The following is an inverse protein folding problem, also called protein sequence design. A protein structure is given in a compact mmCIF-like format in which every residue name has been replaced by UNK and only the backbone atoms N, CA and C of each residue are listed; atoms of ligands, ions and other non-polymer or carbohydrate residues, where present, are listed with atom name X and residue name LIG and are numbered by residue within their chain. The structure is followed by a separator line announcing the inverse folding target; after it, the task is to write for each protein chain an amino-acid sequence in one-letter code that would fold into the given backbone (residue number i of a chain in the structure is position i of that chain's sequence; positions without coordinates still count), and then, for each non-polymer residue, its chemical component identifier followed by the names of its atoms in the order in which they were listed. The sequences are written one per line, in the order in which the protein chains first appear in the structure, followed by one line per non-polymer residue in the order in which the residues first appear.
data_IF_472730689404
#
_entry.id   IF_472730689404
#
_cell.length_a   1.000
_cell.length_b   1.000
_cell.length_c   1.000
_cell.angle_alpha   90.00
_cell.angle_beta   90.00
_cell.angle_gamma   90.00
#
_symmetry.space_group_name_H-M   'P 1'
#
loop_
_entity.id
_entity.type
_entity.pdbx_description
1 polymer ?
#
# COMPACT_ATOMS: atom_id res chain seq x y z
N UNK A 1 15.44 9.96 -40.29
CA UNK A 1 14.77 11.49 -39.78
C UNK A 1 13.39 11.10 -39.64
N UNK A 2 12.45 10.66 -38.77
CA UNK A 2 12.45 10.28 -37.46
C UNK A 2 11.16 9.78 -36.59
N UNK A 3 11.20 8.97 -36.10
CA UNK A 3 10.29 8.41 -35.06
C UNK A 3 10.80 7.67 -33.77
N UNK A 4 11.45 8.54 -33.00
CA UNK A 4 11.79 7.97 -31.67
C UNK A 4 11.71 8.93 -30.58
N UNK A 5 10.64 9.49 -30.67
CA UNK A 5 10.80 10.64 -29.51
C UNK A 5 9.20 10.20 -28.58
N UNK A 6 9.05 9.26 -28.23
CA UNK A 6 7.62 9.53 -27.14
C UNK A 6 8.20 9.20 -25.99
N UNK A 7 8.97 8.46 -25.50
CA UNK A 7 9.33 8.43 -23.89
C UNK A 7 11.07 7.41 -24.38
N UNK A 8 11.80 8.23 -23.78
CA UNK A 8 13.10 7.92 -23.50
C UNK A 8 13.62 7.67 -22.45
N UNK A 9 14.36 6.15 -22.14
CA UNK A 9 14.53 5.88 -20.62
C UNK A 9 16.30 6.52 -20.50
N UNK A 10 16.42 7.29 -19.54
CA UNK A 10 17.82 7.69 -19.69
C UNK A 10 18.44 6.51 -17.91
N UNK A 11 19.41 5.96 -19.13
CA UNK A 11 20.12 4.47 -18.60
C UNK A 11 20.60 4.59 -17.07
N UNK A 12 21.18 6.15 -17.28
CA UNK A 12 21.92 6.81 -15.82
C UNK A 12 21.03 6.74 -14.71
N UNK A 13 19.62 7.00 -14.84
CA UNK A 13 18.54 6.89 -13.83
C UNK A 13 17.73 5.20 -13.78
N UNK A 14 17.98 4.41 -14.65
CA UNK A 14 17.12 3.35 -14.54
C UNK A 14 17.86 2.09 -13.85
N UNK A 15 16.96 1.47 -12.99
CA UNK A 15 17.79 0.36 -12.07
C UNK A 15 16.98 -0.77 -12.16
N UNK A 16 17.25 -1.90 -12.43
CA UNK A 16 16.76 -3.15 -12.57
C UNK A 16 16.91 -3.86 -11.28
N UNK A 17 15.80 -4.64 -10.92
CA UNK A 17 15.99 -5.70 -9.94
C UNK A 17 15.16 -6.92 -10.82
N UNK A 18 15.84 -7.73 -10.71
CA UNK A 18 15.54 -9.09 -11.27
C UNK A 18 15.65 -10.30 -9.97
N UNK A 19 15.18 -11.16 -9.96
CA UNK A 19 14.78 -12.75 -8.99
C UNK A 19 16.12 -13.64 -9.40
N UNK A 20 16.20 -13.66 -10.90
CA UNK A 20 17.41 -14.43 -11.50
C UNK A 20 18.69 -13.12 -11.70
N UNK A 21 20.12 -14.05 -12.47
CA UNK A 21 21.14 -12.98 -12.66
C UNK A 21 21.10 -12.74 -14.33
N UNK A 22 20.12 -11.96 -14.82
CA UNK A 22 20.08 -11.75 -16.15
C UNK A 22 21.05 -9.89 -16.15
N UNK A 23 21.71 -10.26 -17.25
CA UNK A 23 22.39 -9.13 -17.83
C UNK A 23 21.06 -8.42 -18.79
N UNK A 24 20.66 -7.17 -18.53
CA UNK A 24 19.66 -6.53 -18.98
C UNK A 24 20.71 -4.95 -19.64
N UNK A 25 20.67 -4.83 -20.83
CA UNK A 25 21.37 -3.60 -21.51
C UNK A 25 19.79 -3.22 -22.45
N UNK A 26 20.24 -1.53 -21.99
CA UNK A 26 19.70 -0.62 -22.45
C UNK A 26 20.12 -0.03 -23.22
N UNK A 27 19.90 0.56 -24.38
CA UNK A 27 20.65 1.46 -25.56
C UNK A 27 21.79 0.82 -25.70
N UNK A 28 22.49 -0.62 -25.40
CA UNK A 28 24.06 -1.16 -25.50
C UNK A 28 24.82 -0.63 -24.05
N UNK A 29 24.43 -0.03 -22.64
CA UNK A 29 24.59 0.26 -22.20
C UNK A 29 24.45 -0.65 -20.80
N UNK A 30 25.11 -1.69 -19.92
CA UNK A 30 24.81 -2.31 -19.13
C UNK A 30 24.30 -1.75 -17.97
N UNK A 31 22.80 -2.02 -17.52
CA UNK A 31 22.01 -1.71 -16.35
C UNK A 31 22.76 -1.98 -15.06
N UNK A 32 23.14 -1.20 -14.07
CA UNK A 32 23.13 -1.80 -12.67
C UNK A 32 21.98 -2.35 -12.17
N UNK A 33 22.12 -3.65 -11.25
CA UNK A 33 20.92 -4.58 -10.73
C UNK A 33 21.13 -3.75 -9.79
N UNK A 34 20.36 -3.52 -8.73
CA UNK A 34 20.03 -3.45 -7.57
C UNK A 34 19.12 -4.41 -6.90
N UNK A 35 19.28 -4.34 -5.30
CA UNK A 35 18.59 -5.19 -4.79
C UNK A 35 17.23 -4.55 -4.55
N UNK A 36 17.19 -3.49 -4.53
CA UNK A 36 15.61 -2.83 -4.40
C UNK A 36 15.64 -1.93 -4.99
N UNK A 37 14.24 -1.17 -5.97
CA UNK A 37 14.36 -0.39 -6.50
C UNK A 37 12.76 -0.31 -6.66
N UNK A 38 12.80 1.47 -6.88
CA UNK A 38 11.25 2.20 -6.04
C UNK A 38 10.21 2.26 -7.01
N UNK A 39 9.09 1.47 -7.59
CA UNK A 39 8.39 2.05 -9.17
C UNK A 39 6.89 2.43 -8.88
N UNK A 40 6.50 3.22 -8.91
CA UNK A 40 5.35 4.27 -9.25
C UNK A 40 4.94 3.45 -7.50
N UNK A 41 5.53 4.34 -6.60
CA UNK A 41 5.25 4.35 -4.74
C UNK A 41 5.81 2.86 -4.09
N UNK A 42 5.69 1.62 -4.72
CA UNK A 42 5.58 0.24 -4.70
C UNK A 42 7.86 -0.04 -4.51
N UNK A 43 8.01 -0.32 -3.55
CA UNK A 43 9.02 -0.97 -3.39
C UNK A 43 9.46 -2.51 -3.58
N UNK A 44 10.19 -2.85 -4.54
CA UNK A 44 10.47 -4.40 -5.36
C UNK A 44 11.72 -4.54 -4.71
N UNK A 45 11.69 -5.70 -3.87
CA UNK A 45 13.06 -6.44 -3.69
C UNK A 45 12.94 -7.83 -4.79
N UNK A 46 14.69 -8.05 -4.67
CA UNK A 46 15.11 -8.53 -6.06
C UNK A 46 14.43 -9.93 -5.36
N UNK A 47 13.73 -10.52 -3.82
CA UNK A 47 13.04 -11.73 -4.23
C UNK A 47 11.43 -11.38 -3.99
N UNK A 48 11.10 -10.46 -4.42
CA UNK A 48 9.45 -10.07 -4.56
C UNK A 48 8.78 -10.05 -3.27
N UNK A 49 9.50 -10.75 -1.96
CA UNK A 49 9.54 -10.77 -0.63
C UNK A 49 8.19 -9.50 0.03
N UNK A 50 8.24 -8.55 -0.76
CA UNK A 50 7.44 -6.94 -0.05
C UNK A 50 8.04 -6.79 1.22
N UNK A 51 8.62 -7.37 1.82
CA UNK A 51 8.91 -7.23 3.31
C UNK A 51 9.35 -5.85 3.71
N UNK A 52 10.55 -5.39 2.83
CA UNK A 52 10.32 -3.91 3.09
C UNK A 52 9.58 -2.68 2.54
N UNK A 53 8.48 -2.99 2.15
CA UNK A 53 7.50 -2.31 1.48
C UNK A 53 6.38 -2.34 2.38
N UNK A 54 6.26 -3.39 2.96
CA UNK A 54 4.70 -3.42 3.92
C UNK A 54 6.06 -2.60 5.20
N UNK A 55 6.80 -3.12 5.59
CA UNK A 55 7.23 -2.20 7.05
C UNK A 55 7.31 -0.56 6.72
N UNK A 56 7.65 -0.40 5.72
CA UNK A 56 7.97 1.07 5.13
C UNK A 56 6.18 1.79 4.91
N UNK A 57 5.19 1.22 4.68
CA UNK A 57 3.80 1.51 4.39
C UNK A 57 3.24 1.28 5.72
N UNK A 58 3.59 0.63 6.98
CA UNK A 58 3.44 0.50 8.18
C UNK A 58 4.18 1.18 8.89
N UNK A 59 4.70 2.35 8.50
CA UNK A 59 5.47 3.40 9.18
C UNK A 59 4.71 4.23 8.79
N UNK A 60 4.43 4.59 7.25
CA UNK A 60 3.79 5.80 7.14
C UNK A 60 2.34 5.94 6.93
N UNK A 61 1.84 4.80 7.83
CA UNK A 61 0.31 4.30 8.01
C UNK A 61 0.35 4.65 9.76
N UNK A 62 1.47 4.32 10.33
CA UNK A 62 1.61 4.70 11.72
C UNK A 62 1.80 6.09 12.20
N UNK A 63 2.50 6.88 10.99
CA UNK A 63 2.66 8.68 10.98
C UNK A 63 1.44 9.02 10.94
N UNK A 64 0.61 8.75 10.29
CA UNK A 64 -0.53 8.92 10.19
C UNK A 64 -1.83 8.78 10.95
N UNK A 65 -1.96 8.11 11.63
CA UNK A 65 -2.53 7.24 12.59
C UNK A 65 -2.10 8.41 14.11
N UNK A 66 -1.03 8.85 13.74
CA UNK A 66 -0.65 9.37 15.28
C UNK A 66 -1.47 11.24 15.14
N UNK A 67 -1.27 11.12 13.81
CA UNK A 67 -1.89 12.71 13.00
C UNK A 67 -3.65 12.71 13.59
N UNK A 68 -3.87 11.39 13.18
CA UNK A 68 -5.41 11.28 13.62
C UNK A 68 -5.67 11.23 14.90
N UNK A 69 -4.99 10.69 15.77
CA UNK A 69 -4.82 10.88 17.21
C UNK A 69 -5.03 11.80 18.07
N UNK A 70 -4.48 13.02 17.35
CA UNK A 70 -3.87 14.68 17.97
C UNK A 70 -5.10 15.24 17.08
N UNK A 71 -5.90 14.84 16.39
CA UNK A 71 -7.26 15.82 15.67
C UNK A 71 -8.43 14.85 16.44
N UNK A 72 -8.13 13.86 16.42
CA UNK A 72 -9.37 12.84 17.84
C UNK A 72 -9.17 13.40 19.03
N UNK A 73 -7.87 14.11 19.63
CA UNK A 73 -8.14 14.49 20.91
C UNK A 73 -8.16 15.82 21.18
N UNK A 74 -8.79 16.78 20.15
CA UNK A 74 -8.74 18.35 20.26
C UNK A 74 -9.92 18.68 20.73
N UNK A 75 -10.11 19.46 21.84
CA UNK A 75 -11.22 19.58 22.70
C UNK A 75 -12.41 20.34 21.86
N UNK A 76 -12.30 20.89 20.72
CA UNK A 76 -12.84 21.10 20.25
C UNK A 76 -13.62 19.85 19.06
N UNK A 77 -13.36 18.79 18.94
CA UNK A 77 -14.44 17.43 18.93
C UNK A 77 -14.25 17.40 17.13
N UNK A 78 -13.30 16.50 16.61
CA UNK A 78 -14.25 16.83 15.28
C UNK A 78 -15.04 15.36 15.22
N UNK A 79 -16.29 15.21 14.49
CA UNK A 79 -17.32 14.26 14.22
C UNK A 79 -16.61 12.71 13.65
N UNK A 80 -16.79 11.96 14.65
CA UNK A 80 -16.87 10.14 14.68
C UNK A 80 -17.03 10.28 12.65
N UNK A 81 -17.67 10.35 12.10
CA UNK A 81 -17.72 10.39 10.43
C UNK A 81 -16.60 10.97 10.05
N UNK A 82 -16.31 12.23 10.10
CA UNK A 82 -15.30 13.40 9.64
C UNK A 82 -14.00 12.04 9.68
N UNK A 83 -13.99 12.03 11.33
CA UNK A 83 -12.37 11.01 11.41
C UNK A 83 -11.99 10.01 10.71
N UNK A 84 -13.53 9.02 10.83
CA UNK A 84 -13.38 8.25 9.93
C UNK A 84 -12.88 8.26 8.39
N UNK A 85 -13.61 9.22 7.68
CA UNK A 85 -13.63 9.73 6.34
C UNK A 85 -12.00 9.96 6.07
N UNK A 86 -11.49 10.77 7.13
CA UNK A 86 -10.23 11.40 7.33
C UNK A 86 -8.79 9.67 7.64
N UNK A 87 -9.53 8.56 8.03
CA UNK A 87 -8.79 7.52 8.32
C UNK A 87 -8.87 7.03 6.72
N UNK A 88 -9.94 6.99 6.27
CA UNK A 88 -10.03 6.12 4.82
C UNK A 88 -9.13 6.62 3.62
N UNK A 89 -8.96 8.08 3.99
CA UNK A 89 -8.46 8.94 2.90
C UNK A 89 -7.05 9.21 3.41
N UNK A 90 -6.52 9.11 4.41
CA UNK A 90 -4.84 8.94 4.83
C UNK A 90 -4.57 7.82 4.57
N UNK A 91 -4.95 6.34 5.69
CA UNK A 91 -4.17 5.49 5.89
C UNK A 91 -5.26 4.31 5.19
N UNK A 92 -5.94 4.16 4.33
CA UNK A 92 -6.63 2.92 3.91
C UNK A 92 -6.30 3.24 2.13
N UNK A 93 -6.29 4.54 1.92
CA UNK A 93 -6.04 5.02 0.41
C UNK A 93 -4.42 4.07 0.30
N UNK A 94 -3.39 4.91 1.14
CA UNK A 94 -2.01 4.15 0.98
C UNK A 94 -1.77 2.66 1.25
N UNK A 95 -3.23 2.28 2.18
CA UNK A 95 -2.97 0.60 2.10
C UNK A 95 -3.19 -0.07 1.24
N UNK A 96 -4.49 0.33 0.02
CA UNK A 96 -5.26 0.23 -0.90
C UNK A 96 -4.80 0.15 -2.37
N UNK A 97 -3.47 0.98 -2.31
CA UNK A 97 -2.82 1.49 -3.42
C UNK A 97 -1.39 0.62 -3.05
N UNK A 98 -1.70 0.21 -4.39
CA UNK A 98 -0.12 -1.31 -4.39
C UNK A 98 -0.74 -2.23 -4.10
N UNK A 99 -1.94 -2.50 -3.62
CA UNK A 99 -2.31 -4.06 -2.80
C UNK A 99 -2.09 -5.23 -3.78
N UNK A 100 -3.15 -4.84 -5.25
CA UNK A 100 -3.01 -5.80 -6.48
C UNK A 100 -1.16 -6.64 -6.31
N UNK A 101 -0.50 -5.47 -6.28
CA UNK A 101 0.66 -5.52 -6.62
C UNK A 101 1.87 -6.80 -5.31
N UNK A 102 1.63 -5.88 -4.15
CA UNK A 102 2.51 -6.87 -3.13
C UNK A 102 1.54 -7.69 -2.26
N UNK A 103 0.23 -8.23 -2.76
CA UNK A 103 -0.98 -8.49 -2.64
C UNK A 103 -0.38 -10.24 -2.79
N UNK A 104 0.64 -10.32 -3.57
CA UNK A 104 1.43 -11.91 -3.94
C UNK A 104 2.53 -12.03 -2.95
N UNK A 105 2.62 -11.58 -1.83
CA UNK A 105 3.24 -11.64 -0.79
C UNK A 105 2.86 -13.02 0.31
N UNK A 106 4.00 -13.49 0.89
CA UNK A 106 3.70 -14.14 2.01
C UNK A 106 2.14 -13.90 3.20
N UNK A 107 1.63 -14.79 3.00
CA UNK A 107 -0.06 -14.48 4.01
C UNK A 107 0.74 -13.60 5.35
N UNK A 108 2.07 -14.49 6.32
CA UNK A 108 2.31 -13.58 7.60
C UNK A 108 2.88 -12.28 7.28
N UNK A 109 3.58 -11.89 5.97
CA UNK A 109 4.18 -10.71 5.98
C UNK A 109 2.70 -9.54 5.65
N UNK A 110 1.61 -10.16 4.98
CA UNK A 110 0.70 -9.07 4.93
C UNK A 110 -0.19 -8.69 6.41
N UNK A 111 -0.29 -9.70 7.17
CA UNK A 111 -0.86 -9.80 8.50
C UNK A 111 -0.02 -8.55 8.81
N UNK A 112 0.90 -8.57 9.17
CA UNK A 112 1.63 -7.39 9.86
C UNK A 112 1.26 -6.06 9.68
N UNK A 113 0.35 -5.58 8.29
CA UNK A 113 -0.57 -4.76 8.66
C UNK A 113 -1.94 -4.50 9.27
N UNK A 114 -2.62 -5.94 9.31
CA UNK A 114 -3.77 -5.66 10.13
C UNK A 114 -4.23 -4.97 11.43
N UNK A 115 -2.79 -5.05 12.58
CA UNK A 115 -2.70 -4.11 14.13
C UNK A 115 -3.09 -2.79 13.81
N UNK A 116 -2.29 -2.39 12.38
CA UNK A 116 -2.52 -0.88 11.68
C UNK A 116 -3.62 -0.51 11.65
N UNK A 117 -4.63 -1.14 10.72
CA UNK A 117 -6.40 -1.16 10.56
C UNK A 117 -7.11 -0.99 11.87
N UNK A 118 -6.65 -1.82 12.64
CA UNK A 118 -7.45 -2.04 13.62
C UNK A 118 -7.11 -0.63 14.89
N UNK A 119 -6.11 -0.27 14.49
CA UNK A 119 -5.80 0.45 15.81
C UNK A 119 -5.99 2.09 15.06
N UNK A 120 -6.39 1.85 13.69
CA UNK A 120 -7.03 2.97 13.13
C UNK A 120 -8.54 3.06 13.62
N UNK A 121 -8.98 1.78 13.45
CA UNK A 121 -10.49 1.71 13.82
C UNK A 121 -11.03 2.53 15.29
N UNK A 122 -9.57 2.04 16.11
CA UNK A 122 -10.00 2.15 17.44
C UNK A 122 -10.04 3.36 17.61
N UNK A 123 -9.09 4.32 17.20
CA UNK A 123 -8.73 5.49 17.01
C UNK A 123 -10.28 6.36 16.59
N UNK A 124 -10.55 6.01 15.41
CA UNK A 124 -11.62 6.70 15.02
C UNK A 124 -13.15 6.42 15.96
N UNK A 125 -13.16 5.32 15.97
CA UNK A 125 -14.57 4.91 16.40
C UNK A 125 -14.65 5.67 18.19
N UNK A 126 -13.31 5.67 18.55
CA UNK A 126 -13.22 6.13 20.05
C UNK A 126 -13.50 4.90 20.82
N UNK A 127 -13.03 3.85 20.40
CA UNK A 127 -13.19 2.40 21.04
C UNK A 127 -12.08 2.31 21.98
N UNK A 128 -12.65 1.20 23.28
CA UNK A 128 -11.75 0.46 24.50
C UNK A 128 -10.80 -0.39 23.25
N UNK A 129 -9.14 -0.67 24.05
CA UNK A 129 -8.58 -1.24 23.17
C UNK A 129 -8.77 -2.70 23.40
N UNK A 130 -9.96 -3.27 24.33
CA UNK A 130 -10.42 -4.72 24.67
C UNK A 130 -11.25 -4.77 23.39
N UNK A 131 -11.85 -3.79 22.84
CA UNK A 131 -12.68 -4.19 21.91
C UNK A 131 -13.11 -5.44 20.98
N UNK A 132 -13.71 -6.29 20.42
CA UNK A 132 -14.07 -7.21 19.67
C UNK A 132 -13.74 -6.70 18.06
N UNK A 133 -12.74 -7.06 17.58
CA UNK A 133 -12.26 -6.45 15.78
C UNK A 133 -13.81 -6.19 14.99
N UNK A 134 -14.31 -7.94 15.36
CA UNK A 134 -15.74 -7.86 14.37
C UNK A 134 -16.97 -6.77 14.68
N UNK A 135 -16.61 -6.26 15.85
CA UNK A 135 -17.94 -5.44 16.01
C UNK A 135 -17.27 -3.89 15.68
N UNK A 136 -15.99 -3.37 15.49
CA UNK A 136 -15.87 -2.55 15.02
C UNK A 136 -15.84 -2.33 13.61
N UNK A 137 -15.35 -3.36 12.99
CA UNK A 137 -15.79 -3.71 11.54
C UNK A 137 -17.37 -3.24 11.09
N UNK A 138 -18.47 -3.76 11.67
CA UNK A 138 -19.46 -3.66 12.09
C UNK A 138 -20.02 -2.39 12.33
N UNK A 139 -19.33 -1.59 13.16
CA UNK A 139 -19.51 -0.05 13.17
C UNK A 139 -19.10 0.89 12.21
N UNK A 140 -17.54 0.66 11.93
CA UNK A 140 -17.34 1.45 10.57
C UNK A 140 -17.80 1.43 9.44
N UNK A 141 -18.31 0.25 9.21
CA UNK A 141 -19.07 -0.02 7.86
C UNK A 141 -17.61 -0.44 6.88
N UNK A 142 -16.90 -1.25 7.74
CA UNK A 142 -15.53 -1.76 7.19
C UNK A 142 -15.67 -3.50 7.26
N UNK A 143 -14.60 -3.74 6.13
CA UNK A 143 -13.81 -4.89 5.84
C UNK A 143 -12.99 -5.16 6.48
N UNK A 144 -12.92 -6.29 6.78
CA UNK A 144 -10.77 -7.36 6.64
C UNK A 144 -9.61 -6.59 5.84
N UNK A 145 -8.64 -6.43 6.17
CA UNK A 145 -7.79 -6.02 5.44
C UNK A 145 -8.04 -7.18 3.81
N UNK A 146 -7.71 -8.52 4.76
CA UNK A 146 -7.72 -9.62 3.52
C UNK A 146 -8.59 -9.20 2.59
N UNK A 147 -10.33 -9.17 3.32
CA UNK A 147 -11.59 -8.97 2.12
C UNK A 147 -11.77 -8.23 1.32
N UNK A 148 -10.51 -7.03 1.85
CA UNK A 148 -10.91 -5.74 0.95
C UNK A 148 -10.04 -5.90 -0.52
N UNK A 149 -8.77 -6.63 0.17
CA UNK A 149 -7.93 -6.91 -0.93
C UNK A 149 -8.33 -7.68 -2.33
N UNK A 150 -8.86 -8.94 -1.55
CA UNK A 150 -9.67 -9.95 -2.35
C UNK A 150 -10.54 -9.53 -3.36
N UNK A 151 -11.34 -8.69 -3.06
CA UNK A 151 -12.33 -7.99 -3.65
C UNK A 151 -11.43 -6.38 -4.57
N UNK A 152 -10.41 -5.58 -4.19
CA UNK A 152 -9.84 -5.18 -5.28
C UNK A 152 -8.96 -6.16 -6.44
N UNK A 153 -8.71 -7.31 -6.19
CA UNK A 153 -7.94 -7.92 -7.08
C UNK A 153 -8.61 -8.25 -8.32
N UNK A 154 -9.90 -8.94 -7.58
CA UNK A 154 -11.25 -9.07 -8.50
C UNK A 154 -11.48 -7.96 -9.43
N UNK A 155 -11.78 -7.29 -9.14
CA UNK A 155 -12.01 -5.33 -9.32
C UNK A 155 -11.38 -5.35 -10.60
N UNK A 156 -9.93 -5.20 -10.45
CA UNK A 156 -8.53 -4.98 -11.11
C UNK A 156 -8.66 -6.15 -12.72
N UNK A 157 -9.31 -7.16 -12.08
CA UNK A 157 -9.35 -8.14 -13.26
C UNK A 157 -10.18 -8.14 -14.20
N UNK A 158 -11.60 -7.68 -13.73
CA UNK A 158 -12.72 -7.22 -14.07
C UNK A 158 -12.08 -6.01 -15.75
N UNK A 159 -12.22 -5.33 -15.08
CA UNK A 159 -11.67 -4.03 -15.96
C UNK A 159 -10.85 -4.35 -17.36
N UNK A 160 -10.08 -5.40 -16.96
CA UNK A 160 -8.53 -5.92 -17.88
C UNK A 160 -9.73 -6.76 -19.03
N UNK A 161 -10.74 -7.27 -18.28
CA UNK A 161 -11.45 -8.34 -19.64
C UNK A 161 -12.53 -7.16 -20.51
N UNK A 162 -12.66 -5.86 -20.05
CA UNK A 162 -14.15 -5.27 -20.48
C UNK A 162 -13.37 -4.41 -21.33
N UNK A 163 -11.70 -3.86 -21.48
CA UNK A 163 -11.38 -3.26 -22.41
C UNK A 163 -10.53 -3.96 -23.40
N UNK A 164 -11.29 -3.48 -24.46
CA UNK A 164 -10.77 -4.38 -25.69
C UNK A 164 -9.31 -3.44 -26.21
#
# INVERSE_FOLDING_TARGET
MGLREWFQFSVSKTTCVHRQRIYTELDGQLISVKGEAKFLGVVFDSKLSFNNHVQYLKRKCLKALNLLRVVGHTDWGVDRATLLKLYRTQVQSKLDYGSVIYGSAKKHVLRALDPTQNQGLRITLGAFRTSPIKSLYAEAGETSFEDRHTKLASNCFKIKIITP
#
